data_IF_874890318045
#
_entry.id   IF_874890318045
#
_cell.length_a   1.000
_cell.length_b   1.000
_cell.length_c   1.000
_cell.angle_alpha   90.00
_cell.angle_beta   90.00
_cell.angle_gamma   90.00
#
_symmetry.space_group_name_H-M   'P 1'
#
loop_
_entity.id
_entity.type
_entity.pdbx_description
1 polymer ?
#
# COMPACT_ATOMS: atom_id res chain seq x y z
N UNK A 1 -16.04 31.11 -23.30
CA UNK A 1 -14.96 31.58 -24.83
C UNK A 1 -13.70 30.87 -24.45
N UNK A 2 -12.64 31.94 -23.40
CA UNK A 2 -11.54 31.80 -23.23
C UNK A 2 -10.46 30.38 -22.93
N UNK A 3 -11.79 29.51 -21.88
CA UNK A 3 -11.16 28.49 -21.48
C UNK A 3 -11.05 27.13 -22.64
N UNK A 4 -12.50 27.34 -23.57
CA UNK A 4 -12.50 26.64 -24.71
C UNK A 4 -11.20 26.36 -25.67
N UNK A 5 -11.14 28.21 -26.23
CA UNK A 5 -9.67 28.30 -26.62
C UNK A 5 -9.06 27.82 -25.95
N UNK A 6 -8.59 27.84 -24.85
CA UNK A 6 -7.26 27.62 -23.86
C UNK A 6 -7.04 25.66 -23.93
N UNK A 7 -8.15 25.34 -24.33
CA UNK A 7 -7.73 24.07 -24.73
C UNK A 7 -7.53 23.58 -25.95
N UNK A 8 -7.81 23.81 -26.85
CA UNK A 8 -7.16 23.94 -27.94
C UNK A 8 -6.39 24.77 -28.23
N UNK A 9 -5.23 25.41 -27.50
CA UNK A 9 -3.79 26.16 -27.57
C UNK A 9 -2.82 24.99 -27.96
N UNK A 10 -2.26 25.33 -28.90
CA UNK A 10 -0.84 24.12 -29.06
C UNK A 10 0.14 23.98 -27.98
N UNK A 11 0.04 24.83 -27.00
CA UNK A 11 0.95 24.55 -25.70
C UNK A 11 0.17 24.03 -25.12
N UNK A 12 0.57 22.95 -24.66
CA UNK A 12 0.27 21.51 -22.86
C UNK A 12 0.34 23.02 -21.94
N UNK A 13 1.32 23.80 -21.70
CA UNK A 13 0.82 24.36 -20.39
C UNK A 13 -0.38 25.25 -20.28
N UNK A 14 -0.79 26.07 -21.57
CA UNK A 14 -1.70 26.63 -21.44
C UNK A 14 -3.04 25.61 -21.65
N UNK A 15 -3.37 24.44 -22.46
CA UNK A 15 -3.97 23.45 -21.60
C UNK A 15 -4.42 23.08 -20.30
N UNK A 16 -2.98 23.00 -19.51
CA UNK A 16 -3.10 23.03 -18.24
C UNK A 16 -3.64 23.29 -17.57
N UNK A 17 -3.42 24.95 -17.74
CA UNK A 17 -3.60 25.67 -17.02
C UNK A 17 -5.64 25.97 -17.03
N UNK A 18 -5.90 26.07 -18.13
CA UNK A 18 -7.28 25.50 -18.35
C UNK A 18 -8.27 24.84 -18.07
N UNK A 19 -7.30 23.64 -17.81
CA UNK A 19 -7.79 22.62 -17.32
C UNK A 19 -7.91 22.57 -15.91
N UNK A 20 -6.95 23.33 -15.33
CA UNK A 20 -6.02 23.13 -13.58
C UNK A 20 -8.13 24.53 -13.43
N UNK A 21 -7.85 25.55 -14.51
CA UNK A 21 -9.01 26.34 -13.98
C UNK A 21 -10.57 26.31 -14.18
N UNK A 22 -10.67 25.27 -15.04
CA UNK A 22 -12.28 23.96 -14.97
C UNK A 22 -12.13 23.19 -13.77
N UNK A 23 -10.99 22.88 -13.48
CA UNK A 23 -11.25 22.17 -12.26
C UNK A 23 -11.85 22.97 -10.65
N UNK A 24 -11.05 24.01 -11.00
CA UNK A 24 -11.24 24.77 -9.76
C UNK A 24 -13.17 24.94 -9.67
N UNK A 25 -13.48 25.68 -10.87
CA UNK A 25 -14.79 25.72 -10.90
C UNK A 25 -15.53 25.25 -11.27
N UNK A 26 -15.06 23.20 -11.11
CA UNK A 26 -16.26 22.25 -11.03
C UNK A 26 -16.21 21.94 -9.17
N UNK A 27 -15.47 21.93 -8.66
CA UNK A 27 -14.99 22.29 -7.12
C UNK A 27 -16.14 23.49 -6.38
N UNK A 28 -16.66 23.72 -7.23
CA UNK A 28 -17.26 25.60 -6.43
C UNK A 28 -18.69 25.33 -6.92
N UNK A 29 -19.27 24.36 -5.49
CA UNK A 29 -20.67 24.38 -5.71
C UNK A 29 -21.75 25.24 -7.03
N UNK A 30 -21.36 27.08 -6.49
CA UNK A 30 -22.03 27.94 -7.11
C UNK A 30 -21.60 27.69 -8.77
N UNK A 31 -20.59 27.44 -9.30
CA UNK A 31 -20.10 27.83 -10.56
C UNK A 31 -19.87 26.50 -11.55
N UNK A 32 -20.01 25.48 -10.51
CA UNK A 32 -20.22 23.92 -11.56
C UNK A 32 -21.36 24.44 -12.28
N UNK A 33 -22.32 24.57 -12.18
CA UNK A 33 -23.49 24.32 -13.33
C UNK A 33 -22.93 25.10 -14.61
N UNK A 34 -22.35 26.09 -14.44
CA UNK A 34 -21.83 26.63 -16.14
C UNK A 34 -20.56 25.53 -16.94
N UNK A 35 -19.92 24.79 -15.79
CA UNK A 35 -19.56 23.68 -16.69
C UNK A 35 -20.16 22.27 -17.71
N UNK A 36 -21.03 21.92 -16.58
CA UNK A 36 -22.12 20.81 -16.81
C UNK A 36 -22.76 21.13 -17.55
N UNK A 37 -23.59 21.85 -17.90
CA UNK A 37 -24.28 22.69 -19.51
C UNK A 37 -23.43 22.97 -20.37
N UNK A 38 -21.83 23.05 -20.20
CA UNK A 38 -21.45 23.53 -21.25
C UNK A 38 -20.77 22.16 -22.23
N UNK A 39 -21.47 21.88 -23.18
CA UNK A 39 -21.06 20.29 -23.47
C UNK A 39 -19.70 20.80 -24.37
N UNK A 40 -19.64 21.84 -25.07
CA UNK A 40 -18.62 21.86 -25.58
C UNK A 40 -16.97 22.04 -24.83
N UNK A 41 -17.41 22.82 -23.91
CA UNK A 41 -16.09 22.52 -23.13
C UNK A 41 -15.51 21.00 -22.70
N UNK A 42 -16.85 20.57 -21.98
CA UNK A 42 -16.56 19.16 -21.37
C UNK A 42 -16.33 18.31 -22.52
N UNK A 43 -16.78 18.44 -24.03
CA UNK A 43 -15.99 17.70 -25.33
C UNK A 43 -14.65 17.87 -25.14
N UNK A 44 -14.06 19.12 -25.34
CA UNK A 44 -12.65 19.08 -25.35
C UNK A 44 -11.44 19.08 -24.16
N UNK A 45 -12.16 18.66 -22.67
CA UNK A 45 -12.34 18.30 -21.89
C UNK A 45 -11.82 16.60 -21.82
N UNK A 46 -12.65 15.71 -22.82
CA UNK A 46 -12.55 14.28 -23.15
C UNK A 46 -11.30 14.14 -23.99
N UNK A 47 -11.11 15.28 -25.17
CA UNK A 47 -10.65 15.13 -26.23
C UNK A 47 -9.22 14.91 -25.33
N UNK A 48 -8.90 15.89 -24.36
CA UNK A 48 -7.35 16.00 -23.54
C UNK A 48 -6.83 14.97 -22.88
N UNK A 49 -7.54 13.68 -22.98
CA UNK A 49 -7.71 12.82 -22.12
C UNK A 49 -6.40 11.85 -23.62
N UNK A 50 -7.06 11.93 -24.91
CA UNK A 50 -5.90 11.92 -26.18
C UNK A 50 -4.52 12.63 -26.26
N UNK A 51 -4.07 13.30 -25.50
CA UNK A 51 -2.47 14.13 -25.47
C UNK A 51 -2.11 13.68 -25.46
N UNK A 52 -0.64 14.01 -26.25
CA UNK A 52 0.28 13.66 -25.91
C UNK A 52 1.13 13.19 -25.02
N UNK A 53 1.26 14.49 -24.05
CA UNK A 53 1.52 14.55 -22.65
C UNK A 53 0.88 13.55 -21.77
N UNK A 54 0.90 12.93 -20.61
CA UNK A 54 0.80 12.99 -19.84
C UNK A 54 -0.05 13.47 -18.42
N UNK A 55 0.74 15.25 -18.18
CA UNK A 55 0.52 15.49 -17.67
C UNK A 55 -1.09 16.04 -17.79
N UNK A 56 -1.43 16.82 -19.36
CA UNK A 56 -2.83 17.00 -19.33
C UNK A 56 -3.75 16.22 -19.30
N UNK A 57 -3.52 14.71 -20.04
CA UNK A 57 -4.73 13.83 -19.90
C UNK A 57 -4.87 13.62 -18.27
N UNK A 58 -3.99 13.44 -17.07
CA UNK A 58 -3.90 14.01 -16.21
C UNK A 58 -4.97 14.77 -15.36
N UNK A 59 -4.73 15.81 -15.61
CA UNK A 59 -5.43 17.22 -15.61
C UNK A 59 -7.06 16.97 -15.98
N UNK A 60 -7.45 16.31 -17.22
CA UNK A 60 -8.39 16.55 -17.91
C UNK A 60 -9.29 15.19 -16.91
N UNK A 61 -8.54 13.81 -17.03
CA UNK A 61 -9.15 13.04 -15.59
C UNK A 61 -9.67 13.42 -14.42
N UNK A 62 -8.85 14.21 -13.93
CA UNK A 62 -8.74 14.77 -12.41
C UNK A 62 -10.20 16.00 -12.48
N UNK A 63 -10.97 16.47 -13.52
CA UNK A 63 -11.64 17.17 -14.22
C UNK A 63 -12.91 16.65 -14.49
N UNK A 64 -13.06 15.48 -14.88
CA UNK A 64 -14.45 14.51 -15.03
C UNK A 64 -14.41 13.48 -13.97
N UNK A 65 -13.32 13.03 -13.35
CA UNK A 65 -13.63 12.43 -12.20
C UNK A 65 -14.57 13.31 -10.89
N UNK A 66 -14.18 14.81 -10.79
CA UNK A 66 -14.29 15.71 -9.98
C UNK A 66 -15.96 15.91 -10.47
N UNK A 67 -16.20 16.54 -11.86
CA UNK A 67 -17.35 16.82 -12.22
C UNK A 67 -18.39 15.37 -11.86
N UNK A 68 -17.87 13.83 -12.30
CA UNK A 68 -18.60 13.07 -11.67
C UNK A 68 -19.18 12.27 -10.40
N UNK A 69 -18.56 13.67 -9.33
CA UNK A 69 -18.97 13.06 -7.91
C UNK A 69 -20.13 13.26 -7.64
N UNK A 70 -20.87 14.13 -8.47
CA UNK A 70 -22.79 14.79 -8.47
C UNK A 70 -23.37 14.20 -9.47
N UNK A 71 -24.41 13.49 -8.83
CA UNK A 71 -25.39 13.16 -10.31
C UNK A 71 -25.64 13.95 -11.75
N UNK A 72 -25.56 15.08 -11.13
CA UNK A 72 -25.87 16.03 -12.81
C UNK A 72 -24.51 15.80 -13.56
N UNK A 73 -23.13 15.72 -12.92
CA UNK A 73 -21.96 15.42 -13.51
C UNK A 73 -22.23 14.39 -14.40
N UNK A 74 -22.76 13.22 -13.65
CA UNK A 74 -22.78 11.75 -14.08
C UNK A 74 -23.69 11.46 -14.99
N UNK A 75 -25.13 13.00 -15.32
CA UNK A 75 -25.94 12.60 -16.25
C UNK A 75 -25.08 13.72 -17.44
N UNK A 76 -24.39 14.43 -17.39
CA UNK A 76 -23.63 15.27 -18.58
C UNK A 76 -22.97 14.56 -19.29
N UNK A 77 -22.38 13.56 -18.24
CA UNK A 77 -21.80 12.77 -19.36
C UNK A 77 -21.78 11.54 -19.93
N UNK A 78 -22.73 10.80 -18.70
CA UNK A 78 -23.06 9.51 -19.69
C UNK A 78 -24.51 9.30 -19.99
N UNK A 79 -25.42 10.37 -20.15
CA UNK A 79 -26.92 10.68 -20.91
C UNK A 79 -26.52 11.84 -21.76
N UNK A 80 -25.29 12.01 -22.19
CA UNK A 80 -25.45 13.02 -22.96
C UNK A 80 -24.98 12.14 -24.21
N UNK A 81 -24.48 13.32 -25.48
CA UNK A 81 -23.65 12.96 -26.83
C UNK A 81 -22.06 12.67 -26.32
N UNK A 82 -22.00 13.39 -24.67
CA UNK A 82 -20.23 13.27 -24.69
C UNK A 82 -19.81 11.59 -24.13
N UNK A 83 -20.53 10.96 -23.99
CA UNK A 83 -20.80 9.17 -23.89
C UNK A 83 -20.29 8.78 -24.98
N UNK A 84 -20.68 9.16 -26.38
CA UNK A 84 -19.96 9.06 -27.29
C UNK A 84 -18.15 9.41 -28.00
N UNK A 85 -18.28 10.66 -27.89
CA UNK A 85 -17.35 11.39 -27.66
C UNK A 85 -16.00 10.89 -26.86
N UNK A 86 -16.45 10.11 -25.58
CA UNK A 86 -15.42 9.60 -24.84
C UNK A 86 -15.21 7.99 -25.12
N UNK A 87 -16.11 7.31 -25.36
CA UNK A 87 -16.06 6.25 -26.63
C UNK A 87 -14.91 6.51 -27.82
N UNK A 88 -14.86 7.05 -28.36
CA UNK A 88 -14.22 7.57 -29.31
C UNK A 88 -12.58 7.86 -29.07
N UNK A 89 -12.94 8.73 -28.33
CA UNK A 89 -11.21 8.95 -27.72
C UNK A 89 -10.66 7.55 -27.26
N UNK A 90 -11.08 6.62 -26.41
CA UNK A 90 -11.35 4.93 -25.92
C UNK A 90 -10.44 4.08 -27.29
N UNK A 91 -11.03 4.34 -28.15
CA UNK A 91 -10.91 3.92 -29.54
C UNK A 91 -9.39 4.23 -30.00
N UNK A 92 -9.40 5.68 -29.83
CA UNK A 92 -7.67 5.84 -30.49
C UNK A 92 -6.15 5.28 -30.23
N UNK A 93 -6.30 4.21 -28.83
CA UNK A 93 -5.21 3.70 -28.83
C UNK A 93 -5.01 2.68 -27.50
N UNK A 94 -3.99 2.29 -27.34
CA UNK A 94 -4.57 1.30 -26.15
C UNK A 94 -4.00 2.12 -24.82
N UNK A 95 -2.77 3.29 -24.91
CA UNK A 95 -2.74 4.34 -24.05
C UNK A 95 -3.86 4.92 -23.96
N UNK A 96 -4.44 5.42 -24.51
CA UNK A 96 -5.81 6.37 -24.22
C UNK A 96 -6.94 5.25 -23.69
N UNK A 97 -7.15 4.31 -24.08
CA UNK A 97 -8.01 3.03 -23.63
C UNK A 97 -7.99 2.95 -22.35
N UNK A 98 -6.36 3.05 -21.44
CA UNK A 98 -6.09 3.23 -20.48
C UNK A 98 -6.62 4.02 -19.60
N UNK A 99 -6.38 5.18 -19.85
CA UNK A 99 -6.58 6.40 -19.41
C UNK A 99 -8.14 6.65 -19.23
N UNK A 100 -8.75 6.08 -19.94
CA UNK A 100 -10.18 5.93 -19.92
C UNK A 100 -10.92 5.23 -18.75
N UNK A 101 -9.68 4.05 -18.88
CA UNK A 101 -10.34 2.88 -18.19
C UNK A 101 -10.00 3.22 -16.54
N UNK A 102 -8.77 4.05 -15.96
CA UNK A 102 -8.95 4.92 -14.69
C UNK A 102 -9.69 5.63 -14.87
N UNK A 103 -10.41 6.88 -15.66
CA UNK A 103 -11.21 7.05 -15.23
C UNK A 103 -12.27 6.55 -14.86
N UNK A 104 -12.88 5.66 -15.51
CA UNK A 104 -13.89 5.15 -15.36
C UNK A 104 -14.09 3.99 -14.14
N UNK A 105 -12.65 3.96 -13.77
CA UNK A 105 -12.79 2.97 -11.93
C UNK A 105 -12.64 3.97 -11.02
N UNK A 106 -12.69 5.46 -11.58
CA UNK A 106 -12.32 6.37 -10.12
C UNK A 106 -13.68 6.66 -9.75
N UNK A 107 -14.39 7.12 -11.07
CA UNK A 107 -15.77 7.07 -11.01
C UNK A 107 -16.45 6.17 -10.25
N UNK A 108 -16.15 4.69 -10.61
CA UNK A 108 -17.07 3.75 -10.15
C UNK A 108 -16.74 3.77 -8.86
N UNK A 109 -15.72 3.72 -8.46
CA UNK A 109 -14.96 3.58 -6.72
C UNK A 109 -15.93 4.86 -5.96
N UNK A 110 -16.72 5.83 -6.31
CA UNK A 110 -17.37 6.66 -5.61
C UNK A 110 -18.43 6.21 -4.97
N UNK A 111 -19.45 5.77 -5.84
CA UNK A 111 -20.96 5.45 -4.74
C UNK A 111 -21.28 3.95 -5.83
N UNK A 112 -22.39 3.21 -5.53
CA UNK A 112 -23.18 2.15 -6.41
C UNK A 112 -23.32 3.48 -7.30
N UNK A 113 -23.85 4.20 -7.51
CA UNK A 113 -24.47 5.26 -8.50
C UNK A 113 -23.91 5.25 -9.35
N UNK A 114 -22.73 6.16 -8.93
CA UNK A 114 -21.36 6.32 -9.91
C UNK A 114 -21.16 4.58 -10.61
N UNK A 115 -21.00 3.33 -9.79
CA UNK A 115 -20.53 2.62 -10.89
C UNK A 115 -21.73 1.86 -11.41
N UNK A 116 -22.92 1.89 -11.17
CA UNK A 116 -24.14 2.08 -11.95
C UNK A 116 -24.27 2.34 -13.65
N UNK A 117 -23.94 3.83 -13.63
CA UNK A 117 -23.49 4.53 -14.86
C UNK A 117 -22.30 4.30 -15.28
N UNK A 118 -21.14 3.72 -15.24
CA UNK A 118 -20.09 3.19 -16.09
C UNK A 118 -20.60 1.82 -16.43
N UNK A 119 -21.16 0.84 -15.26
CA UNK A 119 -21.60 -0.47 -15.72
C UNK A 119 -22.85 -0.02 -17.32
N UNK A 120 -23.57 0.23 -17.20
CA UNK A 120 -24.84 0.76 -17.95
C UNK A 120 -24.38 1.50 -19.36
N UNK A 121 -22.63 1.72 -19.59
CA UNK A 121 -22.56 2.38 -20.37
C UNK A 121 -21.26 1.16 -21.13
N UNK A 122 -20.95 0.05 -20.79
CA UNK A 122 -20.56 -1.10 -21.17
C UNK A 122 -19.11 -0.74 -20.87
N UNK A 123 -18.95 -0.14 -20.14
CA UNK A 123 -17.03 0.45 -20.23
C UNK A 123 -16.79 -0.82 -19.08
N UNK A 124 -17.23 -0.80 -18.35
CA UNK A 124 -17.20 -1.81 -17.28
C UNK A 124 -16.83 -3.40 -18.04
N UNK A 125 -17.97 -4.00 -18.51
CA UNK A 125 -17.94 -5.21 -18.97
C UNK A 125 -16.71 -5.12 -19.84
N UNK A 126 -16.31 -4.51 -20.50
CA UNK A 126 -15.04 -4.35 -21.79
C UNK A 126 -13.78 -4.29 -20.74
N UNK A 127 -14.04 -3.84 -19.68
CA UNK A 127 -12.49 -3.59 -18.75
C UNK A 127 -12.53 -5.08 -17.95
N UNK A 128 -13.51 -5.88 -18.24
CA UNK A 128 -13.54 -7.23 -17.44
C UNK A 128 -13.17 -7.87 -18.59
N UNK A 129 -13.80 -7.87 -19.82
CA UNK A 129 -13.16 -9.00 -21.45
C UNK A 129 -11.80 -8.79 -20.97
N UNK A 130 -11.09 -7.56 -20.97
CA UNK A 130 -9.40 -7.73 -21.18
C UNK A 130 -8.55 -8.46 -19.80
N UNK A 131 -9.26 -8.96 -19.07
CA UNK A 131 -8.96 -10.16 -18.21
C UNK A 131 -7.95 -10.70 -18.98
N UNK A 132 -8.86 -11.49 -20.05
CA UNK A 132 -8.31 -12.64 -20.44
C UNK A 132 -8.17 -12.09 -22.17
N UNK A 133 -7.76 -11.40 -22.47
CA UNK A 133 -7.38 -10.84 -23.47
C UNK A 133 -5.95 -11.38 -24.11
N UNK A 134 -5.56 -11.48 -25.55
CA UNK A 134 -4.15 -11.97 -25.72
C UNK A 134 -2.90 -11.08 -25.26
N UNK A 135 -3.04 -9.99 -25.43
CA UNK A 135 -1.92 -9.37 -25.05
C UNK A 135 -1.80 -9.15 -23.40
N UNK A 136 -0.43 -9.54 -23.23
CA UNK A 136 -0.07 -10.11 -21.66
C UNK A 136 -0.17 -8.54 -20.99
N UNK A 137 0.31 -7.42 -21.68
CA UNK A 137 0.52 -5.95 -21.34
C UNK A 137 -0.84 -5.52 -20.65
N UNK A 138 -1.88 -5.57 -21.87
CA UNK A 138 -3.10 -5.30 -21.95
C UNK A 138 -4.29 -5.88 -20.37
N UNK A 139 -3.89 -7.48 -20.13
CA UNK A 139 -4.27 -7.83 -18.85
C UNK A 139 -3.82 -8.10 -17.66
N UNK A 140 -2.71 -7.50 -17.72
CA UNK A 140 -1.69 -7.10 -16.45
C UNK A 140 -2.12 -5.72 -16.00
N UNK A 141 -2.79 -4.85 -16.97
CA UNK A 141 -3.08 -3.44 -16.68
C UNK A 141 -4.54 -3.43 -16.10
N UNK A 142 -5.13 -4.00 -16.84
CA UNK A 142 -6.89 -4.75 -16.60
C UNK A 142 -7.14 -5.13 -15.00
N UNK A 143 -5.66 -5.97 -14.97
CA UNK A 143 -6.27 -6.54 -13.59
C UNK A 143 -5.74 -5.57 -12.22
N UNK A 144 -5.19 -4.07 -12.55
CA UNK A 144 -4.12 -3.49 -11.74
C UNK A 144 -5.68 -2.63 -11.53
N UNK A 145 -6.41 -2.13 -12.44
CA UNK A 145 -7.76 -1.35 -12.80
C UNK A 145 -8.91 -2.38 -11.85
N UNK A 146 -9.12 -3.33 -12.33
CA UNK A 146 -10.41 -4.47 -11.09
C UNK A 146 -9.61 -4.63 -9.56
N UNK A 147 -8.32 -4.57 -9.26
CA UNK A 147 -7.51 -4.44 -8.03
C UNK A 147 -8.29 -3.10 -7.22
N UNK A 148 -8.08 -2.38 -8.15
CA UNK A 148 -8.34 -1.21 -7.92
C UNK A 148 -10.32 -0.52 -7.26
N UNK A 149 -10.85 -0.99 -8.01
CA UNK A 149 -12.40 -1.32 -7.84
C UNK A 149 -12.71 -1.91 -7.02
N UNK A 150 -11.69 -3.16 -6.81
CA UNK A 150 -12.20 -3.85 -5.69
C UNK A 150 -12.19 -3.28 -3.93
N UNK A 151 -11.13 -2.05 -4.01
CA UNK A 151 -11.40 -1.32 -2.74
C UNK A 151 -12.40 -1.01 -2.13
N UNK A 152 -13.37 -0.55 -3.32
CA UNK A 152 -14.59 0.03 -2.59
C UNK A 152 -15.74 -1.54 -2.16
N UNK A 153 -16.42 -1.05 -1.03
CA UNK A 153 -17.46 -2.49 -0.75
C UNK A 153 -18.24 -2.71 -1.93
N UNK A 154 -19.05 -1.60 -2.40
CA UNK A 154 -20.18 -1.76 -3.49
C UNK A 154 -19.17 -2.61 -4.78
N UNK A 155 -17.91 -1.90 -5.68
CA UNK A 155 -17.10 -2.43 -6.30
C UNK A 155 -16.66 -4.23 -6.51
N UNK A 156 -16.45 -4.44 -4.82
CA UNK A 156 -16.01 -5.89 -4.55
C UNK A 156 -17.46 -6.47 -4.34
N UNK A 157 -18.57 -6.57 -4.36
CA UNK A 157 -19.59 -7.20 -4.51
C UNK A 157 -20.21 -6.85 -5.71
N UNK A 158 -19.99 -6.07 -6.79
CA UNK A 158 -19.87 -6.18 -8.05
C UNK A 158 -19.47 -7.22 -8.76
N UNK A 159 -18.03 -6.95 -8.46
CA UNK A 159 -17.00 -8.47 -8.69
C UNK A 159 -17.02 -9.54 -8.37
N UNK A 160 -17.81 -10.02 -7.21
CA UNK A 160 -18.04 -11.11 -6.95
C UNK A 160 -19.49 -11.55 -7.63
N UNK A 161 -20.33 -10.46 -7.80
CA UNK A 161 -21.82 -11.09 -8.79
C UNK A 161 -21.21 -11.04 -10.17
N UNK A 162 -20.08 -11.00 -10.66
CA UNK A 162 -19.63 -11.16 -12.04
C UNK A 162 -18.60 -12.65 -12.17
N UNK A 163 -18.50 -12.77 -11.05
CA UNK A 163 -17.99 -14.24 -11.12
C UNK A 163 -16.11 -13.69 -10.79
N UNK A 164 -15.45 -12.94 -10.78
CA UNK A 164 -14.66 -12.00 -11.58
C UNK A 164 -13.16 -13.03 -10.28
N UNK A 165 -14.15 -13.19 -9.25
CA UNK A 165 -12.85 -14.18 -7.78
C UNK A 165 -12.86 -15.21 -8.53
N UNK A 166 -13.21 -16.00 -9.31
CA UNK A 166 -13.46 -17.24 -9.47
C UNK A 166 -12.63 -17.27 -10.60
N UNK A 167 -13.06 -15.92 -11.76
CA UNK A 167 -11.55 -16.01 -12.93
C UNK A 167 -10.35 -16.30 -12.69
N UNK A 168 -10.06 -14.83 -11.51
CA UNK A 168 -9.05 -14.69 -10.84
C UNK A 168 -7.98 -15.62 -10.42
N UNK A 169 -8.81 -16.45 -9.90
CA UNK A 169 -8.71 -17.97 -9.30
C UNK A 169 -7.93 -19.14 -9.87
N UNK A 170 -8.86 -18.86 -11.12
CA UNK A 170 -8.11 -19.90 -12.71
C UNK A 170 -7.51 -19.39 -13.54
N UNK A 171 -6.77 -18.15 -13.80
CA UNK A 171 -5.82 -17.13 -14.08
C UNK A 171 -4.32 -18.09 -13.44
N UNK A 172 -4.95 -17.64 -11.74
CA UNK A 172 -3.48 -18.40 -10.80
C UNK A 172 -3.28 -19.64 -11.11
N UNK A 173 -4.50 -20.67 -11.09
CA UNK A 173 -4.16 -22.17 -11.83
C UNK A 173 -3.46 -22.41 -13.30
N UNK A 174 -3.84 -21.95 -13.92
CA UNK A 174 -3.41 -21.79 -15.08
C UNK A 174 -1.64 -20.87 -15.81
N UNK A 175 -1.53 -20.34 -14.87
CA UNK A 175 0.16 -19.35 -14.82
C UNK A 175 1.02 -20.28 -15.23
N UNK A 176 1.20 -21.40 -14.57
CA UNK A 176 2.41 -22.23 -14.69
C UNK A 176 2.37 -22.65 -16.20
N UNK A 177 1.25 -22.78 -16.88
CA UNK A 177 1.55 -22.96 -18.45
C UNK A 177 1.65 -21.94 -19.33
N UNK A 178 1.84 -20.77 -18.79
CA UNK A 178 1.60 -19.25 -19.74
C UNK A 178 3.17 -18.83 -19.31
N UNK A 179 4.04 -19.11 -20.72
CA UNK A 179 5.40 -18.78 -20.65
C UNK A 179 5.56 -17.04 -20.04
N UNK A 180 4.31 -16.48 -20.06
CA UNK A 180 4.43 -14.90 -19.81
C UNK A 180 3.76 -14.41 -18.90
N UNK A 181 3.89 -15.37 -17.44
CA UNK A 181 2.86 -14.96 -16.46
C UNK A 181 3.57 -14.03 -15.60
N UNK A 182 4.67 -13.78 -15.69
CA UNK A 182 5.65 -12.79 -14.99
C UNK A 182 4.71 -11.58 -15.17
N UNK A 183 4.17 -11.36 -15.73
CA UNK A 183 3.52 -10.00 -16.48
C UNK A 183 2.60 -9.41 -15.46
N UNK A 184 1.47 -10.99 -15.63
CA UNK A 184 0.72 -10.53 -14.78
C UNK A 184 0.30 -11.33 -13.68
N UNK A 185 0.67 -12.59 -13.14
CA UNK A 185 0.57 -13.03 -11.89
C UNK A 185 0.93 -12.31 -10.65
N UNK A 186 1.83 -11.45 -10.34
CA UNK A 186 1.76 -10.51 -9.05
C UNK A 186 0.88 -9.89 -9.12
N UNK A 187 0.01 -8.65 -10.44
CA UNK A 187 -1.02 -8.56 -10.01
C UNK A 187 -2.90 -9.55 -9.54
N UNK A 188 -2.61 -10.84 -9.97
CA UNK A 188 -3.34 -11.58 -9.48
C UNK A 188 -3.15 -11.70 -7.91
N UNK A 189 -1.92 -12.33 -7.84
CA UNK A 189 -1.61 -12.49 -6.15
C UNK A 189 -2.09 -10.58 -5.22
N UNK A 190 -1.76 -9.53 -5.64
CA UNK A 190 -2.43 -8.51 -4.94
C UNK A 190 -3.43 -8.40 -4.81
N UNK A 191 -4.53 -8.57 -6.38
CA UNK A 191 -5.61 -8.67 -5.95
C UNK A 191 -6.54 -9.64 -4.68
N UNK A 192 -5.79 -10.62 -4.53
CA UNK A 192 -6.25 -11.59 -3.25
C UNK A 192 -5.95 -10.65 -1.82
N UNK A 193 -4.56 -10.54 -2.12
CA UNK A 193 -4.16 -9.98 -0.96
C UNK A 193 -5.09 -8.59 -0.48
N UNK A 194 -5.43 -7.87 -1.09
CA UNK A 194 -6.53 -6.58 -1.09
C UNK A 194 -8.11 -7.23 -0.82
N UNK A 195 -8.48 -7.78 -1.53
CA UNK A 195 -9.87 -8.82 -1.10
C UNK A 195 -9.75 -8.98 0.51
N UNK A 196 -8.58 -10.16 0.81
CA UNK A 196 -8.48 -10.65 2.07
C UNK A 196 -8.76 -9.57 3.05
N UNK A 197 -7.67 -8.54 3.06
CA UNK A 197 -7.66 -7.74 4.18
C UNK A 197 -9.05 -6.91 3.95
N UNK A 198 -9.64 -6.47 2.89
CA UNK A 198 -11.01 -5.69 2.98
C UNK A 198 -12.66 -6.67 3.35
N UNK A 199 -12.55 -7.79 3.13
CA UNK A 199 -13.23 -8.90 3.82
C UNK A 199 -12.81 -9.43 4.89
N UNK A 200 -12.29 -11.14 4.46
CA UNK A 200 -11.57 -11.79 5.58
C UNK A 200 -10.79 -12.49 5.04
N UNK A 201 -9.35 -12.42 5.33
CA UNK A 201 -8.38 -13.60 5.68
C UNK A 201 -8.38 -14.84 5.43
N UNK A 202 -9.83 -15.37 6.71
CA UNK A 202 -9.79 -16.85 6.97
C UNK A 202 -10.65 -17.15 5.23
N UNK A 203 -11.75 -16.60 5.10
CA UNK A 203 -13.12 -16.86 4.34
C UNK A 203 -12.05 -16.85 2.54
N UNK A 204 -11.34 -16.12 2.08
CA UNK A 204 -10.71 -15.51 0.79
C UNK A 204 -9.39 -17.16 0.79
N UNK A 205 -8.49 -17.21 2.11
CA UNK A 205 -8.02 -18.28 1.71
C UNK A 205 -8.22 -20.04 1.80
N UNK A 206 -9.59 -19.89 2.37
CA UNK A 206 -9.97 -21.45 2.21
C UNK A 206 -11.05 -21.69 0.90
N UNK A 207 -11.72 -20.21 0.41
CA UNK A 207 -12.29 -20.17 -1.17
C UNK A 207 -11.54 -20.03 -2.15
N UNK A 208 -10.37 -19.87 -1.85
CA UNK A 208 -9.09 -19.71 -2.98
C UNK A 208 -7.93 -20.01 -2.62
N UNK A 209 -7.75 -21.38 -2.24
CA UNK A 209 -6.53 -21.95 -1.94
C UNK A 209 -5.49 -22.21 -2.91
N UNK A 210 -5.44 -22.08 -3.86
CA UNK A 210 -4.83 -21.17 -5.18
C UNK A 210 -4.10 -20.45 -5.03
N UNK A 211 -4.97 -18.69 -4.51
CA UNK A 211 -3.39 -18.02 -3.99
C UNK A 211 -2.53 -17.99 -2.67
N UNK A 212 -3.28 -18.52 -1.96
CA UNK A 212 -2.63 -19.89 -0.93
C UNK A 212 -1.00 -19.94 -1.01
N UNK A 213 -1.75 -21.41 -1.96
CA UNK A 213 -0.45 -22.31 -2.27
C UNK A 213 0.83 -21.05 -3.25
N UNK A 214 -0.01 -20.30 -4.07
CA UNK A 214 1.10 -19.82 -5.09
C UNK A 214 1.74 -18.02 -4.13
N UNK A 215 1.03 -17.73 -3.55
CA UNK A 215 2.39 -16.69 -2.31
C UNK A 215 3.04 -17.30 -1.80
N UNK A 216 2.93 -18.96 -1.23
CA UNK A 216 4.07 -19.37 -0.57
C UNK A 216 5.09 -20.00 -1.02
N UNK A 217 4.58 -20.18 -2.48
CA UNK A 217 5.79 -20.70 -3.79
C UNK A 217 6.49 -19.41 -4.24
N UNK A 218 5.83 -18.64 -4.62
CA UNK A 218 6.28 -17.22 -5.03
C UNK A 218 7.72 -16.75 -3.95
N UNK A 219 7.10 -16.78 -2.16
CA UNK A 219 7.94 -16.37 -1.28
C UNK A 219 9.05 -17.39 -1.05
N UNK A 220 9.51 -18.45 -1.65
CA UNK A 220 10.45 -19.43 -1.61
C UNK A 220 11.15 -19.47 -3.14
N UNK A 221 10.45 -18.83 -3.73
CA UNK A 221 10.83 -19.01 -5.28
C UNK A 221 12.50 -17.95 -5.45
N UNK A 222 12.95 -18.23 -6.66
CA UNK A 222 14.02 -17.47 -7.03
C UNK A 222 14.14 -15.94 -7.66
N UNK A 223 12.93 -15.82 -8.16
CA UNK A 223 12.90 -14.52 -8.79
C UNK A 223 12.17 -13.51 -7.96
N UNK A 224 13.44 -12.26 -7.84
CA UNK A 224 13.28 -11.39 -6.69
C UNK A 224 11.85 -10.57 -6.68
N UNK A 225 11.82 -10.34 -8.30
CA UNK A 225 10.24 -9.51 -8.26
C UNK A 225 9.03 -10.32 -7.71
N UNK A 226 8.97 -11.68 -7.69
CA UNK A 226 7.60 -12.27 -7.62
C UNK A 226 7.76 -12.82 -5.95
N UNK A 227 8.81 -12.58 -5.49
CA UNK A 227 9.26 -12.75 -4.04
C UNK A 227 9.18 -11.28 -2.95
N UNK A 228 9.55 -10.49 -4.02
CA UNK A 228 8.70 -8.84 -3.21
C UNK A 228 7.53 -9.40 -3.26
N UNK A 229 6.86 -9.61 -4.12
CA UNK A 229 4.84 -9.16 -4.27
C UNK A 229 4.92 -10.10 -2.57
N UNK A 230 5.43 -11.66 -2.71
CA UNK A 230 4.86 -12.84 -1.59
C UNK A 230 5.07 -12.18 -0.89
N UNK A 231 6.08 -11.39 0.06
CA UNK A 231 6.51 -11.14 1.24
C UNK A 231 5.67 -9.69 1.39
N UNK A 232 5.23 -9.23 0.48
CA UNK A 232 4.34 -7.64 0.85
C UNK A 232 2.87 -8.13 0.98
N UNK A 233 2.59 -8.81 0.45
CA UNK A 233 1.14 -9.88 0.71
C UNK A 233 0.91 -10.50 1.85
N UNK A 234 2.14 -10.94 2.19
CA UNK A 234 2.22 -12.12 3.64
C UNK A 234 2.27 -11.30 4.55
N UNK A 235 2.85 -9.94 4.51
CA UNK A 235 3.01 -9.14 5.98
C UNK A 235 1.81 -8.48 5.79
N UNK A 236 0.52 -7.80 4.51
CA UNK A 236 -0.53 -7.69 5.22
C UNK A 236 -1.70 -8.82 5.06
N UNK A 237 -1.40 -9.86 5.08
CA UNK A 237 -2.17 -10.86 5.79
C UNK A 237 -1.90 -11.01 6.90
N UNK A 238 -0.36 -11.15 7.35
CA UNK A 238 -0.25 -11.22 8.72
C UNK A 238 -0.41 -10.34 9.49
N UNK A 239 -0.86 -8.72 9.08
CA UNK A 239 -1.17 -7.89 9.98
C UNK A 239 -2.22 -7.84 10.90
N UNK A 240 -3.34 -8.43 10.41
CA UNK A 240 -4.33 -9.09 11.02
C UNK A 240 -4.34 -9.87 12.20
N UNK A 241 -5.09 -10.03 13.52
CA UNK A 241 -5.05 -11.37 14.32
C UNK A 241 -5.64 -12.49 13.34
N UNK A 242 -7.07 -12.12 12.55
CA UNK A 242 -7.15 -13.16 11.88
C UNK A 242 -6.00 -13.64 10.54
N UNK A 243 -5.39 -12.74 9.78
CA UNK A 243 -4.53 -13.24 8.93
C UNK A 243 -3.03 -14.10 9.65
N UNK A 244 -2.82 -13.77 10.96
CA UNK A 244 -2.11 -14.28 11.76
C UNK A 244 -2.37 -15.61 11.93
N UNK A 245 -3.62 -15.91 12.70
CA UNK A 245 -4.28 -17.30 12.82
C UNK A 245 -4.05 -18.22 11.08
N UNK A 246 -4.29 -17.84 10.30
CA UNK A 246 -4.48 -18.36 8.93
C UNK A 246 -3.00 -18.49 8.46
N UNK A 247 -2.18 -17.72 8.80
CA UNK A 247 -0.61 -18.64 8.34
C UNK A 247 -0.04 -19.17 9.13
N UNK A 248 -0.74 -19.39 10.79
CA UNK A 248 -0.63 -20.19 11.60
C UNK A 248 -0.90 -21.70 10.78
N UNK A 249 -1.94 -21.81 10.63
CA UNK A 249 -2.56 -23.06 9.86
C UNK A 249 -1.92 -23.57 9.00
N UNK A 250 -1.32 -22.21 8.09
CA UNK A 250 -0.12 -23.46 7.12
C UNK A 250 0.92 -24.02 6.98
N UNK A 251 1.06 -24.05 8.85
CA UNK A 251 1.97 -24.91 9.62
C UNK A 251 3.54 -25.30 9.29
N UNK A 252 4.48 -25.76 8.58
CA UNK A 252 5.51 -25.88 8.03
C UNK A 252 5.74 -25.55 7.05
N UNK A 253 5.20 -25.31 6.12
CA UNK A 253 5.04 -24.17 4.59
C UNK A 253 5.27 -22.69 5.30
N UNK A 254 4.42 -22.27 6.20
CA UNK A 254 4.92 -20.78 6.42
C UNK A 254 6.08 -20.48 8.08
N UNK A 255 6.82 -21.57 8.33
CA UNK A 255 7.74 -21.72 9.11
C UNK A 255 9.02 -22.11 7.99
N UNK A 256 8.84 -22.72 6.52
CA UNK A 256 9.77 -22.39 5.83
C UNK A 256 9.64 -21.24 5.26
N UNK A 257 8.79 -20.03 4.86
CA UNK A 257 8.60 -18.69 4.54
C UNK A 257 9.85 -18.11 5.69
N UNK A 258 9.17 -17.93 7.01
CA UNK A 258 10.00 -17.28 7.68
C UNK A 258 11.20 -17.30 7.69
N UNK A 259 11.94 -18.41 7.84
CA UNK A 259 13.24 -18.94 7.32
C UNK A 259 14.02 -17.97 6.76
N UNK A 260 13.43 -18.19 5.42
CA UNK A 260 13.78 -17.80 3.89
C UNK A 260 13.57 -16.21 3.60
N UNK A 261 12.50 -15.83 4.72
CA UNK A 261 12.63 -14.45 5.35
C UNK A 261 13.71 -13.57 6.08
N UNK A 262 14.43 -14.27 6.80
CA UNK A 262 15.73 -14.16 7.81
C UNK A 262 16.67 -14.18 6.52
N UNK A 263 16.57 -14.98 5.78
CA UNK A 263 18.29 -15.40 4.69
C UNK A 263 18.18 -14.23 3.92
N UNK A 264 16.94 -13.63 3.42
CA UNK A 264 16.81 -12.50 2.61
C UNK A 264 17.21 -11.02 3.23
N UNK A 265 16.88 -10.80 4.41
CA UNK A 265 16.72 -9.76 5.19
C UNK A 265 18.63 -9.38 5.69
N UNK A 266 19.21 -10.80 5.97
CA UNK A 266 20.93 -10.79 5.44
C UNK A 266 21.51 -10.27 4.37
N UNK A 267 20.98 -10.89 3.47
CA UNK A 267 21.65 -10.64 2.20
C UNK A 267 20.79 -11.02 0.79
N UNK A 268 21.38 -9.84 0.19
CA UNK A 268 20.82 -9.76 -1.06
C UNK A 268 20.69 -8.21 -2.01
N UNK A 269 19.77 -7.51 -2.40
CA UNK A 269 19.31 -6.35 -3.31
C UNK A 269 18.52 -5.65 -2.05
N UNK A 270 18.88 -4.14 -1.64
CA UNK A 270 18.82 -3.32 -0.53
C UNK A 270 17.08 -3.09 -0.31
N UNK A 271 16.66 -3.13 -1.89
CA UNK A 271 14.72 -3.20 -1.80
C UNK A 271 14.30 -4.38 -1.72
N UNK A 272 14.97 -5.76 -1.70
CA UNK A 272 14.17 -6.92 -1.20
C UNK A 272 14.59 -7.15 0.12
N UNK A 273 15.26 -6.46 0.85
CA UNK A 273 15.78 -6.31 1.96
C UNK A 273 14.82 -6.06 3.10
N UNK A 274 14.78 -4.66 2.56
CA UNK A 274 13.24 -3.37 3.08
C UNK A 274 12.46 -4.47 3.55
N UNK A 275 11.91 -4.90 2.29
CA UNK A 275 10.06 -5.44 2.05
C UNK A 275 10.49 -6.70 2.95
N UNK A 276 11.14 -7.09 3.22
CA UNK A 276 11.24 -8.45 3.73
C UNK A 276 11.03 -8.18 5.37
N UNK A 277 12.02 -6.66 5.90
CA UNK A 277 11.72 -6.47 7.70
C UNK A 277 10.66 -6.09 7.36
N UNK A 278 10.15 -5.03 6.51
CA UNK A 278 8.76 -4.54 6.72
C UNK A 278 7.48 -5.39 7.08
N UNK A 279 7.69 -6.82 6.05
CA UNK A 279 6.88 -7.87 5.88
C UNK A 279 7.23 -8.64 7.48
N UNK A 280 8.02 -8.88 8.09
CA UNK A 280 8.65 -9.06 9.18
C UNK A 280 7.79 -8.37 10.18
N UNK A 281 8.01 -7.05 9.87
CA UNK A 281 7.62 -6.24 11.11
C UNK A 281 5.56 -6.80 11.34
N UNK A 282 5.36 -6.22 10.00
CA UNK A 282 3.54 -6.94 10.03
C UNK A 282 3.41 -8.12 10.81
N UNK A 283 4.47 -8.86 10.16
CA UNK A 283 3.49 -10.38 10.50
C UNK A 283 3.94 -10.53 12.42
N UNK A 284 4.85 -10.41 12.98
CA UNK A 284 4.89 -10.15 14.14
C UNK A 284 4.56 -9.10 15.33
N UNK A 285 4.06 -8.03 14.34
CA UNK A 285 2.95 -6.80 15.22
C UNK A 285 1.34 -7.37 15.79
N UNK A 286 1.28 -6.95 17.19
CA UNK A 286 0.22 -7.13 17.84
C UNK A 286 -0.19 -6.06 18.82
N UNK A 287 -0.59 -5.34 18.57
CA UNK A 287 -1.61 -4.12 19.41
C UNK A 287 -1.70 -4.93 20.86
N UNK A 288 -1.64 -3.53 22.24
CA UNK A 288 -2.08 -4.03 23.46
C UNK A 288 -3.56 -4.70 23.68
N UNK A 289 -4.19 -4.08 22.89
CA UNK A 289 -5.93 -4.89 22.83
C UNK A 289 -6.24 -6.17 22.41
N UNK A 290 -5.07 -6.36 21.52
CA UNK A 290 -4.77 -7.85 20.74
C UNK A 290 -4.35 -8.90 21.42
N UNK A 291 -3.54 -8.35 22.20
CA UNK A 291 -2.74 -9.24 23.43
C UNK A 291 -3.58 -10.52 23.95
N UNK A 292 -3.40 -11.72 23.39
CA UNK A 292 -3.50 -12.57 24.31
C UNK A 292 -2.45 -13.83 24.61
N UNK A 293 -3.03 -14.52 25.50
CA UNK A 293 -1.85 -15.47 25.63
C UNK A 293 -1.39 -16.41 24.59
N UNK A 294 -2.18 -17.31 23.57
CA UNK A 294 -2.46 -17.80 22.26
C UNK A 294 -1.39 -16.74 21.01
N UNK A 295 -1.71 -15.88 21.06
CA UNK A 295 -1.67 -14.64 20.12
C UNK A 295 0.15 -13.94 20.15
N UNK A 296 0.73 -13.80 21.70
CA UNK A 296 1.90 -13.93 22.24
C UNK A 296 2.54 -14.46 22.33
N UNK A 297 2.69 -16.15 22.61
CA UNK A 297 2.92 -16.83 22.19
C UNK A 297 3.12 -17.43 20.67
N UNK A 298 2.03 -17.13 19.99
CA UNK A 298 2.57 -17.33 18.21
C UNK A 298 4.01 -16.32 17.67
N UNK A 299 3.19 -15.12 18.22
CA UNK A 299 4.16 -13.65 17.48
C UNK A 299 5.84 -14.61 18.50
N UNK A 300 5.92 -14.91 19.42
CA UNK A 300 6.91 -14.87 20.20
C UNK A 300 7.96 -16.10 18.98
N UNK A 301 7.00 -16.97 18.57
CA UNK A 301 7.43 -18.19 18.30
C UNK A 301 8.37 -17.97 16.99
N UNK A 302 7.36 -17.13 16.03
CA UNK A 302 7.59 -16.50 14.55
C UNK A 302 8.93 -16.02 14.49
N UNK A 303 8.46 -14.94 15.73
CA UNK A 303 10.43 -13.86 15.86
C UNK A 303 11.32 -15.29 15.89
N UNK A 304 11.05 -16.17 16.88
CA UNK A 304 12.50 -16.55 17.47
C UNK A 304 12.69 -18.08 16.35
N UNK A 305 11.50 -18.40 15.10
CA UNK A 305 12.21 -18.85 13.58
C UNK A 305 13.10 -18.22 12.58
N UNK A 306 12.91 -16.80 13.17
CA UNK A 306 14.12 -16.20 12.38
C UNK A 306 15.34 -16.52 12.21
N UNK A 307 15.93 -16.78 13.55
CA UNK A 307 17.17 -16.68 13.97
C UNK A 307 17.25 -17.94 15.42
N UNK A 308 18.47 -18.53 15.46
CA UNK A 308 19.07 -19.25 16.70
C UNK A 308 18.90 -17.83 17.98
N UNK A 309 19.59 -16.43 16.92
CA UNK A 309 19.38 -15.31 18.05
C UNK A 309 19.07 -14.32 17.25
N UNK A 310 17.73 -14.04 17.70
CA UNK A 310 17.38 -12.79 16.15
C UNK A 310 17.46 -11.58 16.61
N UNK A 311 17.66 -11.30 18.12
CA UNK A 311 17.38 -10.20 18.52
C UNK A 311 19.07 -9.45 17.86
N UNK A 312 19.92 -10.48 17.83
CA UNK A 312 21.46 -9.89 17.46
C UNK A 312 21.46 -10.01 15.91
N UNK A 313 20.17 -11.15 15.18
CA UNK A 313 20.46 -10.65 14.02
C UNK A 313 19.64 -9.38 13.31
N UNK A 314 18.78 -8.56 14.21
CA UNK A 314 17.91 -7.67 13.79
C UNK A 314 19.05 -6.17 14.20
N UNK A 315 19.70 -6.59 15.19
CA UNK A 315 20.61 -5.53 15.70
C UNK A 315 21.68 -5.37 14.64
N UNK A 316 22.46 -6.15 14.11
CA UNK A 316 23.38 -6.45 12.92
C UNK A 316 22.70 -5.88 11.87
N UNK A 317 21.98 -6.11 11.22
CA UNK A 317 20.84 -5.50 10.54
C UNK A 317 20.88 -3.73 10.61
N UNK A 318 20.75 -3.95 11.77
CA UNK A 318 20.43 -1.77 12.26
C UNK A 318 21.88 -1.11 12.29
N UNK A 319 22.79 -1.96 12.35
CA UNK A 319 24.21 -1.28 12.66
C UNK A 319 24.59 -1.18 10.91
N UNK A 320 24.25 -1.73 10.07
CA UNK A 320 24.51 -1.07 8.50
C UNK A 320 24.29 -0.01 7.77
N UNK A 321 25.54 0.72 6.99
CA UNK A 321 25.69 1.86 6.92
C UNK A 321 24.22 2.43 5.39
N UNK A 322 23.31 2.07 6.03
CA UNK A 322 21.97 2.06 4.91
C UNK A 322 20.78 2.39 5.97
N UNK A 323 20.57 3.69 6.07
CA UNK A 323 19.33 4.10 6.48
C UNK A 323 18.05 3.34 6.81
N UNK A 324 17.94 3.12 5.69
CA UNK A 324 16.32 2.23 5.37
C UNK A 324 16.33 1.06 5.96
N UNK A 325 17.65 0.15 6.03
CA UNK A 325 17.55 -1.06 7.08
C UNK A 325 17.61 -0.77 8.38
N UNK A 326 18.22 0.39 8.97
CA UNK A 326 18.24 1.08 10.24
C UNK A 326 16.88 1.16 10.58
N UNK A 327 16.23 1.74 9.48
CA UNK A 327 14.34 1.89 9.61
C UNK A 327 13.50 0.66 9.69
N UNK A 328 13.92 -0.07 8.87
CA UNK A 328 13.37 -1.76 8.91
C UNK A 328 13.32 -2.38 10.02
N UNK A 329 15.07 -2.17 11.04
CA UNK A 329 15.05 -2.77 11.80
C UNK A 329 14.16 -2.18 13.25
N UNK A 330 14.08 -1.47 12.93
CA UNK A 330 13.66 -0.19 14.03
C UNK A 330 12.03 -0.75 14.09
N UNK A 331 11.38 -0.89 13.00
CA UNK A 331 9.68 -0.71 12.59
C UNK A 331 9.57 -2.28 13.40
N UNK A 332 10.36 -3.34 12.80
CA UNK A 332 10.74 -4.78 13.92
C UNK A 332 10.72 -4.68 15.31
N UNK A 333 11.72 -4.12 15.93
CA UNK A 333 11.73 -3.60 17.39
C UNK A 333 10.58 -2.91 17.96
N UNK A 334 9.71 -1.87 16.75
CA UNK A 334 8.40 -1.05 17.33
C UNK A 334 7.53 -2.05 17.68
N UNK A 335 7.68 -3.23 16.85
CA UNK A 335 6.46 -4.54 16.28
C UNK A 335 6.51 -5.00 17.87
N UNK A 336 7.39 -5.64 18.31
CA UNK A 336 8.15 -6.52 19.30
C UNK A 336 7.51 -5.54 20.51
N UNK A 337 8.17 -4.16 20.81
CA UNK A 337 8.00 -3.34 22.13
C UNK A 337 6.84 -3.71 22.65
N UNK A 338 5.82 -3.44 22.36
CA UNK A 338 4.33 -3.79 23.36
C UNK A 338 4.18 -4.78 23.62
N UNK A 339 4.65 -5.83 23.31
CA UNK A 339 4.64 -7.13 24.00
C UNK A 339 5.62 -7.68 25.12
N UNK A 340 5.17 -8.32 26.33
CA UNK A 340 6.44 -8.82 27.06
C UNK A 340 7.63 -9.01 26.82
N UNK A 341 7.29 -10.70 26.13
CA UNK A 341 8.46 -11.10 25.98
C UNK A 341 9.72 -10.52 24.56
N UNK A 342 8.81 -9.62 24.25
CA UNK A 342 9.77 -8.46 23.24
C UNK A 342 10.34 -7.82 24.58
N UNK A 343 9.79 -7.05 25.49
CA UNK A 343 10.56 -6.12 26.25
C UNK A 343 11.35 -6.81 26.99
N UNK A 344 11.17 -8.23 27.37
CA UNK A 344 12.22 -8.91 27.95
C UNK A 344 13.70 -9.61 27.14
N UNK A 345 13.19 -9.66 25.60
CA UNK A 345 14.41 -9.15 24.85
C UNK A 345 15.22 -8.14 24.85
N UNK A 346 14.36 -6.68 24.70
CA UNK A 346 14.96 -5.97 24.46
C UNK A 346 16.03 -5.43 25.84
N UNK A 347 15.49 -5.71 27.05
CA UNK A 347 16.61 -5.78 28.18
C UNK A 347 17.26 -6.40 28.29
N UNK A 348 17.33 -7.85 27.99
CA UNK A 348 18.54 -8.98 28.24
C UNK A 348 19.47 -8.53 26.82
N UNK A 349 19.17 -7.90 25.91
CA UNK A 349 19.81 -7.76 24.85
C UNK A 349 21.53 -6.32 25.40
N UNK A 350 22.63 -6.68 25.74
CA UNK A 350 23.50 -5.56 25.77
C UNK A 350 23.80 -4.62 24.83
N UNK A 351 23.94 -3.04 25.83
CA UNK A 351 23.94 -1.97 24.88
C UNK A 351 22.41 -1.96 23.72
N UNK A 352 21.70 -2.50 23.65
CA UNK A 352 20.20 -2.13 23.01
C UNK A 352 19.40 -0.75 23.86
N UNK A 353 19.25 -0.60 25.10
CA UNK A 353 18.54 0.19 25.58
C UNK A 353 19.14 1.38 26.06
N UNK A 354 20.34 1.26 25.99
CA UNK A 354 21.38 2.17 25.51
C UNK A 354 21.14 3.42 24.57
N UNK A 355 21.31 2.72 23.39
CA UNK A 355 21.01 2.86 21.91
C UNK A 355 19.45 3.86 21.77
N UNK A 356 18.65 2.81 23.09
CA UNK A 356 17.11 3.43 22.35
C UNK A 356 16.83 4.65 23.05
N UNK A 357 17.76 4.86 23.89
CA UNK A 357 17.67 6.25 24.81
C UNK A 357 18.87 7.25 24.39
N UNK A 358 19.87 6.55 23.43
CA UNK A 358 20.96 7.72 22.96
C UNK A 358 20.49 8.65 21.68
N UNK A 359 19.86 9.90 22.14
CA UNK A 359 19.75 10.53 21.31
C UNK A 359 20.40 10.92 19.88
N UNK A 360 21.80 10.60 19.72
CA UNK A 360 22.91 10.95 18.84
C UNK A 360 23.04 9.41 17.98
N UNK A 361 22.16 8.57 18.27
CA UNK A 361 22.80 7.13 17.66
C UNK A 361 22.21 6.86 16.15
N UNK A 362 20.86 7.94 16.04
CA UNK A 362 20.33 7.92 15.07
C UNK A 362 20.33 9.24 14.14
N UNK A 363 21.13 9.66 12.78
CA UNK A 363 21.58 10.75 12.13
C UNK A 363 20.45 11.33 11.23
N UNK A 364 19.71 10.14 10.38
CA UNK A 364 18.46 10.96 9.76
C UNK A 364 17.38 11.03 10.48
N UNK A 365 16.65 12.31 9.76
CA UNK A 365 15.11 12.36 10.28
C UNK A 365 14.29 11.11 10.08
N UNK A 366 14.30 10.13 9.46
CA UNK A 366 13.55 9.12 9.42
C UNK A 366 14.11 8.18 10.27
N UNK A 367 15.26 8.19 10.41
CA UNK A 367 15.76 6.59 12.10
C UNK A 367 15.13 7.68 13.10
N UNK A 368 15.29 8.68 13.63
CA UNK A 368 15.39 9.70 14.88
C UNK A 368 13.80 9.26 15.02
N UNK A 369 12.73 9.58 13.90
CA UNK A 369 10.88 9.42 13.74
C UNK A 369 10.64 7.89 14.09
N UNK A 370 11.55 6.83 12.99
CA UNK A 370 11.04 5.25 13.70
C UNK A 370 11.67 5.26 14.93
N UNK A 371 12.43 5.70 15.66
CA UNK A 371 13.47 5.39 17.37
C UNK A 371 12.18 5.99 18.30
N UNK A 372 12.04 7.12 17.76
CA UNK A 372 10.92 7.88 18.53
C UNK A 372 9.77 6.74 18.38
N UNK A 373 9.15 6.70 17.62
CA UNK A 373 8.18 5.01 17.62
C UNK A 373 8.20 3.92 18.37
N UNK A 374 9.28 3.58 18.21
CA UNK A 374 9.81 2.48 18.84
C UNK A 374 9.61 2.79 20.54
N UNK A 375 10.04 4.29 20.76
CA UNK A 375 10.33 4.63 22.65
C UNK A 375 8.73 4.36 23.16
N UNK A 376 7.70 5.37 21.78
CA UNK A 376 6.19 5.52 21.81
C UNK A 376 5.53 3.73 22.27
N UNK A 377 5.81 3.18 21.77
CA UNK A 377 5.70 1.46 21.80
C UNK A 377 5.65 1.10 22.76
N UNK A 378 7.23 1.15 23.31
CA UNK A 378 7.48 0.18 25.09
C UNK A 378 6.48 1.66 26.15
N UNK A 379 6.60 2.55 26.03
CA UNK A 379 6.09 3.63 26.89
C UNK A 379 3.98 3.16 27.05
N UNK A 380 3.91 2.76 25.81
CA UNK A 380 2.22 2.36 25.81
C UNK A 380 1.94 1.37 26.25
N UNK A 381 2.78 0.41 26.92
CA UNK A 381 3.10 -1.00 27.30
C UNK A 381 2.47 -0.82 28.25
N UNK A 382 1.54 -1.31 29.20
CA UNK A 382 1.46 -1.60 30.72
C UNK A 382 2.64 -2.69 31.65
N UNK A 383 3.19 -3.60 30.83
CA UNK A 383 3.83 -4.54 31.25
C UNK A 383 5.95 -3.47 31.50
N UNK A 384 5.69 -2.59 30.30
CA UNK A 384 7.18 -1.88 30.30
C UNK A 384 7.88 -1.35 31.70
N UNK A 385 6.96 -0.84 32.38
CA UNK A 385 7.63 -0.05 33.37
C UNK A 385 8.02 -1.76 34.50
N UNK A 386 7.31 -2.46 34.80
CA UNK A 386 7.78 -3.95 35.42
C UNK A 386 8.83 -4.19 34.90
N UNK A 387 8.75 -4.69 33.44
CA UNK A 387 9.94 -5.28 32.90
C UNK A 387 11.31 -4.56 32.85
N UNK A 388 10.96 -2.96 32.31
CA UNK A 388 12.48 -2.29 32.21
C UNK A 388 12.99 -1.90 33.37
N UNK A 389 12.12 -1.80 34.23
CA UNK A 389 12.47 -1.03 35.55
C UNK A 389 11.66 0.62 35.34
N UNK A 390 11.72 1.09 37.08
CA UNK A 390 11.09 2.84 37.10
C UNK A 390 12.27 3.71 36.61
N UNK A 391 13.16 3.07 36.70
CA UNK A 391 14.24 4.33 36.09
C UNK A 391 14.49 4.14 34.43
N UNK A 392 14.06 3.70 33.92
CA UNK A 392 14.41 3.34 32.85
C UNK A 392 13.01 3.98 32.09
N UNK A 393 12.28 3.09 32.84
CA UNK A 393 10.86 3.56 31.71
C UNK A 393 10.80 5.41 32.24
N UNK A 394 11.08 6.09 33.54
CA UNK A 394 10.94 7.40 33.17
C UNK A 394 11.61 8.12 32.10
N UNK A 395 12.91 7.83 31.98
CA UNK A 395 13.85 8.10 30.61
C UNK A 395 12.92 7.92 29.27
N UNK A 396 12.51 7.18 29.47
CA UNK A 396 11.81 6.65 27.82
C UNK A 396 10.49 8.02 27.63
N UNK A 397 9.77 7.84 28.86
CA UNK A 397 8.88 9.10 29.40
C UNK A 397 9.16 10.44 29.04
N UNK A 398 10.30 10.81 29.23
CA UNK A 398 11.04 12.16 28.92
C UNK A 398 11.55 11.89 28.19
N UNK A 399 12.03 11.06 26.83
CA UNK A 399 12.07 11.43 25.72
C UNK A 399 10.90 11.51 24.90
N UNK A 400 9.89 11.04 25.27
CA UNK A 400 8.35 11.19 24.39
C UNK A 400 8.21 12.64 24.50
N UNK A 401 8.30 13.04 25.95
CA UNK A 401 7.61 14.21 26.02
C UNK A 401 8.72 15.55 25.58
N UNK A 402 9.99 15.06 24.91
CA UNK A 402 11.06 16.51 24.81
C UNK A 402 10.91 16.20 23.15
N UNK A 403 10.11 15.02 22.60
CA UNK A 403 10.22 14.65 21.05
C UNK A 403 10.78 14.38 20.96
N UNK A 404 10.60 13.77 19.14
CA UNK A 404 11.82 13.13 18.03
C UNK A 404 12.86 13.42 18.33
N UNK A 405 12.87 15.33 17.93
CA UNK A 405 14.46 15.79 17.40
C UNK A 405 15.02 17.06 18.20
N UNK A 406 14.52 16.86 20.01
CA UNK A 406 15.24 17.52 20.93
C UNK A 406 16.21 17.06 21.35
N UNK A 407 17.39 18.59 21.22
CA UNK A 407 18.90 18.19 21.26
C UNK A 407 19.66 18.80 22.40
N UNK A 408 20.29 18.13 23.27
CA UNK A 408 20.68 18.04 24.46
C UNK A 408 21.96 19.44 24.56
N UNK A 409 21.45 20.56 24.86
CA UNK A 409 22.46 21.89 24.87
C UNK A 409 23.33 21.44 25.56
N UNK A 410 24.38 20.55 25.32
CA UNK A 410 25.65 20.98 26.28
C UNK A 410 26.32 22.25 26.74
N UNK A 411 26.09 22.92 27.67
CA UNK A 411 26.25 23.86 27.77
C UNK A 411 27.69 23.58 28.21
N UNK A 412 28.85 24.15 27.78
CA UNK A 412 30.08 24.03 27.73
C UNK A 412 30.34 25.81 27.98
N UNK A 413 30.54 25.10 30.00
CA UNK A 413 30.94 26.06 30.73
C UNK A 413 32.62 26.46 30.03
N UNK A 414 32.92 27.90 29.49
CA UNK A 414 34.42 27.95 29.53
C UNK A 414 34.49 28.85 31.14
N UNK A 415 35.16 28.25 31.94
CA UNK A 415 35.54 28.91 32.57
C UNK A 415 36.61 29.85 31.98
N UNK A 416 36.90 31.12 32.14
CA UNK A 416 37.17 32.10 31.61
C UNK A 416 38.27 32.37 33.17
N UNK A 417 39.25 31.64 32.87
CA UNK A 417 40.34 31.54 33.53
C UNK A 417 40.74 33.52 33.98
N UNK A 418 40.34 33.91 35.05
CA UNK A 418 41.14 35.24 35.48
C UNK A 418 42.46 35.20 35.64
N UNK A 419 43.22 36.03 34.96
CA UNK A 419 44.55 36.42 35.58
C UNK A 419 44.36 37.90 35.85
#
# INVERSE_FOLDING_TARGET
MELQAGLKHPDDTVKILSLTQIGRIVENHEAVTEIQNNQDILREVIHCIAGEKISVAKEAIGVLATLSQSKAGLNAIFRSDLLKDLKDVMAASDIVRYRVYELIVDISSVSPVSLGYCVSSSFISQLLDELTGDDVLVRAAAIEMVTTLSRSQHGRQYLAQQGISDKISNMIIGAESDPFCSFYLPGLVKFFGNLAIMDSPQQVCETYPAFQNKVLEMALGADPVMTGVALDTLGILGSTVEGKQVLQKMGEKFNAVLKRMSQLACGGATELRVRCLEAISLLISLQVEQQTEDLLVLTESWFSMLSNQPMALIWNISTQPFPELLCGALRIFTAIAPQPWGQRLMIGTPGFMEFVVDRSACLTKEAKEAKFDLVGALVSSSTAADILGSQLYLRLRSYLREGAYHVTSVSTMTTEGAD
#
